data_IF_600214885906
#
_entry.id   IF_600214885906
#
_cell.length_a   1.000
_cell.length_b   1.000
_cell.length_c   1.000
_cell.angle_alpha   90.00
_cell.angle_beta   90.00
_cell.angle_gamma   90.00
#
_symmetry.space_group_name_H-M   'P 1'
#
loop_
_entity.id
_entity.type
_entity.pdbx_description
1 polymer ?
#
# COMPACT_ATOMS: atom_id res chain seq x y z
N UNK A 1 -35.55 11.81 -67.04
CA UNK A 1 -35.28 10.28 -66.58
C UNK A 1 -34.27 10.66 -66.18
N UNK A 2 -33.64 10.43 -64.97
CA UNK A 2 -32.25 10.03 -64.34
C UNK A 2 -30.79 11.10 -63.97
N UNK A 3 -31.31 11.69 -62.95
CA UNK A 3 -29.82 12.44 -62.41
C UNK A 3 -28.52 11.31 -62.18
N UNK A 4 -27.52 12.09 -62.51
CA UNK A 4 -26.30 11.43 -62.12
C UNK A 4 -25.33 12.76 -61.40
N UNK A 5 -25.89 13.29 -60.26
CA UNK A 5 -24.38 13.87 -59.15
C UNK A 5 -24.05 12.55 -58.42
N UNK A 6 -23.07 12.62 -57.72
CA UNK A 6 -22.54 11.73 -57.08
C UNK A 6 -21.21 10.90 -57.72
N UNK A 7 -19.88 11.20 -57.77
CA UNK A 7 -18.91 10.59 -57.95
C UNK A 7 -17.78 11.77 -57.41
N UNK A 8 -17.85 12.51 -56.42
CA UNK A 8 -16.46 13.51 -55.23
C UNK A 8 -17.09 13.61 -54.11
N UNK A 9 -17.15 11.70 -53.37
CA UNK A 9 -16.89 11.49 -52.07
C UNK A 9 -16.56 10.68 -51.93
N UNK A 10 -15.87 10.18 -52.28
CA UNK A 10 -14.50 8.54 -51.97
C UNK A 10 -12.92 8.89 -51.98
N UNK A 11 -12.64 9.50 -51.07
CA UNK A 11 -10.87 9.55 -50.55
C UNK A 11 -11.00 10.18 -49.68
N UNK A 12 -12.20 10.90 -48.63
CA UNK A 12 -11.55 11.42 -47.72
C UNK A 12 -11.92 10.36 -46.23
N UNK A 13 -12.67 9.54 -46.71
CA UNK A 13 -13.04 8.40 -45.36
C UNK A 13 -12.09 7.32 -44.85
N UNK A 14 -11.06 7.02 -45.36
CA UNK A 14 -10.02 6.27 -44.99
C UNK A 14 -8.86 6.52 -44.13
N UNK A 15 -8.73 7.73 -43.62
CA UNK A 15 -7.43 8.49 -43.13
C UNK A 15 -8.15 8.38 -42.05
N UNK A 16 -9.34 8.89 -41.22
CA UNK A 16 -9.27 8.91 -39.69
C UNK A 16 -9.80 7.67 -38.69
N UNK A 17 -9.68 6.54 -39.45
CA UNK A 17 -9.39 5.35 -38.61
C UNK A 17 -8.12 4.87 -38.03
N UNK A 18 -6.95 5.47 -37.86
CA UNK A 18 -5.69 5.55 -37.84
C UNK A 18 -5.41 6.19 -36.55
N UNK A 19 -6.14 6.97 -35.84
CA UNK A 19 -6.10 7.58 -34.57
C UNK A 19 -6.89 7.49 -33.06
N UNK A 20 -7.28 6.10 -33.36
CA UNK A 20 -8.26 5.27 -32.79
C UNK A 20 -7.75 4.24 -31.55
N UNK A 21 -6.62 3.70 -31.78
CA UNK A 21 -5.95 2.77 -30.43
C UNK A 21 -4.36 3.15 -30.56
N UNK A 22 -4.13 4.31 -29.90
CA UNK A 22 -3.08 5.22 -28.85
C UNK A 22 -3.96 4.71 -27.55
N UNK A 23 -4.26 3.13 -27.16
CA UNK A 23 -4.04 2.90 -25.55
C UNK A 23 -2.94 2.95 -25.35
N UNK A 24 -2.32 3.94 -24.67
CA UNK A 24 -1.26 4.12 -23.75
C UNK A 24 -2.18 3.05 -22.71
N UNK A 25 -1.01 2.28 -23.06
CA UNK A 25 -0.69 1.25 -21.70
C UNK A 25 0.04 2.05 -20.75
N UNK A 26 -0.75 2.58 -19.49
CA UNK A 26 -0.03 3.36 -18.04
C UNK A 26 0.41 1.59 -17.90
N UNK A 27 2.12 1.53 -18.48
CA UNK A 27 3.15 0.96 -17.78
C UNK A 27 2.72 1.02 -16.59
N UNK A 28 2.63 0.00 -15.94
CA UNK A 28 2.37 0.14 -14.59
C UNK A 28 4.03 -0.27 -14.09
N UNK A 29 4.65 1.04 -13.46
CA UNK A 29 6.01 1.26 -13.14
C UNK A 29 5.81 0.28 -11.36
N UNK A 30 6.83 -0.64 -11.46
CA UNK A 30 6.42 -1.56 -10.67
C UNK A 30 7.47 -0.54 -9.56
N UNK A 31 6.25 -0.34 -8.36
CA UNK A 31 5.95 0.49 -7.37
C UNK A 31 7.57 0.15 -6.84
N UNK A 32 8.50 0.58 -6.53
CA UNK A 32 9.89 -0.27 -5.76
C UNK A 32 9.32 0.00 -4.67
N UNK A 33 9.91 -1.43 -3.64
CA UNK A 33 9.70 -1.93 -2.50
C UNK A 33 9.95 -0.89 -1.51
N UNK A 34 9.09 -0.61 -0.53
CA UNK A 34 8.97 0.96 0.49
C UNK A 34 8.95 0.13 2.07
N UNK A 35 9.97 -0.36 2.28
CA UNK A 35 9.89 -1.30 2.96
C UNK A 35 11.03 -0.49 4.83
N UNK A 36 10.27 -0.94 5.82
CA UNK A 36 11.41 -0.70 7.11
C UNK A 36 11.43 -1.67 8.14
N UNK A 37 12.66 -1.90 8.76
CA UNK A 37 12.57 -2.74 9.83
C UNK A 37 11.85 -1.53 11.23
N UNK A 38 11.17 -1.69 12.05
CA UNK A 38 11.18 -1.27 12.89
C UNK A 38 11.34 -1.88 14.50
N UNK A 39 11.95 -1.53 15.33
CA UNK A 39 11.84 -2.05 16.87
C UNK A 39 10.70 -0.32 17.86
N UNK A 40 9.71 -1.00 17.87
CA UNK A 40 8.61 -0.33 18.77
C UNK A 40 7.86 -0.53 19.56
N UNK A 41 7.52 -0.09 20.65
CA UNK A 41 6.55 -0.46 21.68
C UNK A 41 5.06 -0.13 21.39
N UNK A 42 4.39 -1.76 21.79
CA UNK A 42 3.00 -1.70 21.74
C UNK A 42 2.34 -1.02 22.34
N UNK A 43 1.78 0.20 21.82
CA UNK A 43 0.85 1.22 22.81
C UNK A 43 -0.84 0.83 23.17
N UNK A 44 -1.53 0.58 21.79
CA UNK A 44 -2.85 -0.17 21.87
C UNK A 44 -3.13 -1.03 20.66
N UNK A 45 -3.94 -1.67 20.68
CA UNK A 45 -4.26 -2.98 19.75
C UNK A 45 -5.57 -2.98 19.76
N UNK A 46 -6.42 -2.86 18.56
CA UNK A 46 -8.05 -3.08 18.37
C UNK A 46 -8.08 -4.16 17.08
N UNK A 47 -9.48 -4.45 17.27
CA UNK A 47 -9.78 -5.79 15.82
C UNK A 47 -10.66 -4.79 14.91
N UNK A 48 -10.17 -4.39 13.58
CA UNK A 48 -11.46 -3.77 12.86
C UNK A 48 -11.72 -4.77 11.76
N UNK A 49 -12.75 -4.17 11.27
CA UNK A 49 -13.50 -4.68 10.11
C UNK A 49 -12.79 -3.79 8.99
N UNK A 50 -12.19 -4.41 7.69
CA UNK A 50 -11.58 -4.11 6.97
C UNK A 50 -12.58 -2.68 6.09
N UNK A 51 -13.43 -2.86 6.10
CA UNK A 51 -14.54 -2.23 5.20
C UNK A 51 -14.92 -0.49 6.19
N UNK A 52 -14.28 -0.72 7.23
CA UNK A 52 -14.07 0.60 7.91
C UNK A 52 -12.80 1.53 8.06
N UNK A 53 -12.32 1.04 6.59
CA UNK A 53 -11.19 1.60 6.52
C UNK A 53 -11.02 1.81 4.92
N UNK A 54 -12.20 1.02 4.06
CA UNK A 54 -12.36 0.90 2.81
C UNK A 54 -11.43 0.12 2.08
N UNK A 55 -10.78 -1.12 2.92
CA UNK A 55 -10.21 -1.89 2.21
C UNK A 55 -11.19 -3.35 2.10
N UNK A 56 -10.47 -3.71 0.58
CA UNK A 56 -11.32 -5.02 0.11
C UNK A 56 -10.09 -5.78 0.00
N UNK A 57 -10.75 -7.57 -0.10
CA UNK A 57 -11.94 -7.97 -0.08
C UNK A 57 -11.97 -7.32 1.42
N UNK A 58 -13.17 -7.04 2.04
CA UNK A 58 -13.79 -7.26 3.73
C UNK A 58 -13.42 -8.42 4.69
N UNK A 59 -12.49 -8.17 5.38
CA UNK A 59 -12.03 -9.14 6.07
C UNK A 59 -11.54 -8.04 7.89
N UNK A 60 -11.49 -9.47 8.59
CA UNK A 60 -10.92 -8.98 9.88
C UNK A 60 -9.08 -8.73 10.15
N UNK A 61 -9.17 -7.18 10.56
CA UNK A 61 -7.70 -6.90 10.31
C UNK A 61 -7.59 -6.73 11.65
N UNK A 62 -6.13 -6.73 12.47
CA UNK A 62 -5.61 -6.24 13.86
C UNK A 62 -4.94 -4.78 13.24
N UNK A 63 -5.27 -3.77 14.33
CA UNK A 63 -4.61 -2.57 13.90
C UNK A 63 -3.96 -1.89 15.41
N UNK A 64 -2.86 -2.05 14.90
CA UNK A 64 -1.59 -1.91 16.37
C UNK A 64 -1.31 0.09 16.18
N UNK A 65 -1.30 0.48 17.22
CA UNK A 65 -0.45 1.97 17.51
C UNK A 65 0.77 1.51 17.77
N UNK A 66 1.91 1.86 17.28
CA UNK A 66 3.27 1.14 17.38
C UNK A 66 4.11 2.55 17.55
N UNK A 67 4.66 2.92 18.72
CA UNK A 67 5.74 3.97 19.41
C UNK A 67 7.10 3.66 18.71
N UNK A 68 7.69 4.28 17.37
CA UNK A 68 8.30 3.93 17.16
C UNK A 68 10.00 4.36 18.35
N UNK A 69 11.32 3.34 17.94
CA UNK A 69 12.07 3.37 18.80
C UNK A 69 13.26 3.66 18.38
N UNK A 70 13.47 2.57 17.19
CA UNK A 70 14.89 2.52 16.02
C UNK A 70 13.94 2.37 14.69
N UNK A 71 14.78 2.33 14.02
CA UNK A 71 14.21 2.55 12.00
C UNK A 71 15.52 1.81 11.67
N UNK A 72 15.20 0.63 10.99
CA UNK A 72 16.44 0.22 9.91
C UNK A 72 16.07 -0.22 8.44
N UNK A 73 16.37 0.21 7.45
CA UNK A 73 16.70 0.27 6.14
C UNK A 73 16.24 -1.40 5.75
N UNK A 74 15.53 -2.10 4.80
CA UNK A 74 15.40 -3.33 4.44
C UNK A 74 16.19 -3.10 3.08
N UNK A 75 17.47 -4.02 2.80
CA UNK A 75 18.34 -4.09 1.85
C UNK A 75 17.31 -4.49 0.56
N UNK A 76 18.07 -3.47 -0.57
CA UNK A 76 17.32 -3.55 -1.63
C UNK A 76 15.32 -2.82 -1.27
N UNK A 77 15.09 -2.25 -0.42
CA UNK A 77 13.81 -1.49 -0.60
C UNK A 77 13.68 0.34 -0.19
N UNK A 78 13.41 1.05 -0.47
CA UNK A 78 13.62 2.13 0.23
C UNK A 78 12.92 2.78 2.16
N UNK A 79 13.41 3.03 2.91
CA UNK A 79 13.42 3.20 4.08
C UNK A 79 11.99 4.19 4.00
N UNK A 80 10.81 3.89 4.20
CA UNK A 80 9.61 4.79 4.21
C UNK A 80 9.36 5.17 5.63
N UNK A 81 9.74 4.56 6.53
CA UNK A 81 9.99 5.14 7.82
C UNK A 81 11.02 5.80 8.70
N UNK A 82 11.67 6.10 7.55
CA UNK A 82 13.21 7.27 7.92
C UNK A 82 12.71 8.18 8.83
N UNK A 83 13.26 8.48 9.90
CA UNK A 83 13.00 9.77 10.89
C UNK A 83 11.75 9.85 11.65
N UNK A 84 11.25 8.88 11.51
CA UNK A 84 9.84 8.29 12.40
C UNK A 84 10.28 7.59 13.86
N UNK A 85 11.43 8.17 14.23
CA UNK A 85 11.69 7.44 15.88
C UNK A 85 11.16 8.57 16.27
N UNK A 86 10.61 8.12 17.60
CA UNK A 86 9.94 8.78 18.57
C UNK A 86 8.72 9.55 18.01
N UNK A 87 7.90 8.64 17.48
CA UNK A 87 6.45 9.06 16.93
C UNK A 87 5.55 7.90 16.95
N UNK A 88 3.90 8.45 16.66
CA UNK A 88 3.61 6.69 16.86
C UNK A 88 2.66 6.79 15.70
N UNK A 89 2.79 5.26 14.97
CA UNK A 89 2.01 4.99 13.67
C UNK A 89 0.88 3.83 14.09
N UNK A 90 0.33 4.13 13.24
CA UNK A 90 -0.88 2.91 13.17
C UNK A 90 -0.66 2.12 12.20
N UNK A 91 -0.14 0.80 12.19
CA UNK A 91 -0.35 -0.59 11.00
C UNK A 91 -0.85 -1.74 11.37
N UNK A 92 -0.82 -2.35 10.36
CA UNK A 92 -2.02 -3.09 9.77
C UNK A 92 -1.67 -4.65 9.82
N UNK A 93 -2.13 -5.74 10.15
CA UNK A 93 -1.68 -7.09 10.02
C UNK A 93 -2.88 -7.83 9.96
N UNK A 94 -2.67 -8.80 9.36
CA UNK A 94 -4.33 -10.13 9.21
C UNK A 94 -4.02 -10.88 10.19
N UNK A 95 -2.83 -10.79 10.68
CA UNK A 95 -2.97 -12.02 11.69
C UNK A 95 -1.85 -11.54 12.59
N UNK A 96 -2.14 -11.75 14.17
CA UNK A 96 -1.69 -10.97 15.43
C UNK A 96 -0.67 -11.11 15.79
N UNK A 97 0.54 -10.16 16.52
CA UNK A 97 2.18 -10.68 16.37
C UNK A 97 2.29 -11.70 17.69
N UNK A 98 1.00 -12.19 18.00
CA UNK A 98 1.98 -13.15 18.82
C UNK A 98 0.25 -13.15 19.82
N UNK A 99 0.69 -13.64 20.89
CA UNK A 99 -0.57 -13.97 22.07
C UNK A 99 -1.53 -12.57 22.93
N UNK A 100 -2.15 -12.84 23.50
CA UNK A 100 -2.99 -11.09 23.67
C UNK A 100 -2.73 -10.53 24.69
N UNK A 101 -1.46 -10.68 25.23
CA UNK A 101 -0.23 -9.91 26.18
C UNK A 101 0.73 -9.09 25.35
N UNK A 102 0.62 -9.04 24.05
CA UNK A 102 1.39 -7.89 23.51
C UNK A 102 1.78 -6.45 24.04
N UNK A 103 0.41 -5.97 24.00
CA UNK A 103 0.10 -4.96 24.64
C UNK A 103 1.19 -4.43 25.85
N UNK A 104 2.45 -3.28 25.37
CA UNK A 104 3.12 -2.48 26.13
C UNK A 104 4.80 -3.67 26.08
N UNK A 105 4.46 -4.85 25.35
CA UNK A 105 5.88 -5.11 24.78
C UNK A 105 6.46 -4.34 24.03
N UNK A 106 8.15 -4.75 23.30
CA UNK A 106 8.75 -3.95 22.60
C UNK A 106 8.68 -5.44 21.23
N UNK A 107 8.31 -5.11 20.05
CA UNK A 107 8.23 -5.75 18.80
C UNK A 107 9.39 -5.25 17.83
N UNK A 108 10.01 -6.25 17.35
CA UNK A 108 11.00 -5.91 16.04
C UNK A 108 9.51 -6.35 14.79
N UNK A 109 9.38 -5.40 13.92
CA UNK A 109 8.03 -5.40 12.56
C UNK A 109 8.86 -4.72 11.57
N UNK A 110 8.74 -6.04 10.34
CA UNK A 110 8.85 -5.20 9.18
C UNK A 110 7.89 -4.80 8.52
N UNK A 111 7.67 -3.66 8.27
CA UNK A 111 6.56 -2.61 7.96
C UNK A 111 6.82 -2.17 6.38
N UNK A 112 5.53 -1.95 5.27
CA UNK A 112 5.01 -1.59 4.27
C UNK A 112 4.80 -0.75 4.20
N UNK A 113 4.69 0.25 3.14
CA UNK A 113 3.61 1.23 3.07
C UNK A 113 2.77 0.96 2.10
N UNK A 114 1.46 0.66 1.72
CA UNK A 114 0.23 0.40 0.81
C UNK A 114 0.06 0.88 0.43
N UNK A 115 -0.68 1.69 -0.68
CA UNK A 115 -1.56 2.91 -1.14
C UNK A 115 -1.08 4.07 -1.78
N UNK A 116 -1.60 5.54 -2.01
CA UNK A 116 -0.67 6.27 -2.28
C UNK A 116 -0.70 7.65 -0.94
N UNK A 117 -0.23 8.58 -1.01
CA UNK A 117 0.13 9.30 0.34
C UNK A 117 -1.37 10.05 0.91
N UNK A 118 -2.51 10.25 0.40
CA UNK A 118 -3.72 10.32 0.32
C UNK A 118 -5.03 9.08 1.54
N UNK A 119 -4.05 7.79 0.98
CA UNK A 119 -5.07 5.96 1.37
C UNK A 119 -4.24 5.31 1.95
N UNK A 120 -2.78 5.36 2.07
CA UNK A 120 -1.82 4.49 2.16
C UNK A 120 -1.92 4.21 3.43
N UNK A 121 -1.69 2.90 3.76
CA UNK A 121 -1.71 2.29 5.44
C UNK A 121 -0.38 1.85 5.79
N UNK A 122 0.15 1.62 6.53
CA UNK A 122 1.35 0.98 7.32
C UNK A 122 0.79 -0.25 7.44
N UNK A 123 1.44 -1.76 6.57
CA UNK A 123 1.29 -2.92 6.78
C UNK A 123 2.44 -3.77 7.63
N UNK A 124 2.55 -4.48 8.74
CA UNK A 124 3.11 -5.37 9.33
C UNK A 124 3.05 -6.40 8.59
N UNK A 125 4.54 -6.81 7.63
CA UNK A 125 4.89 -7.93 6.96
C UNK A 125 5.13 -9.39 7.74
N UNK A 126 6.46 -8.87 8.56
CA UNK A 126 6.30 -9.77 9.90
C UNK A 126 6.89 -9.49 11.20
N UNK A 127 6.93 -10.11 11.98
CA UNK A 127 7.24 -9.40 13.30
C UNK A 127 7.89 -10.63 14.25
N UNK A 128 8.70 -9.88 14.95
CA UNK A 128 9.13 -10.68 16.12
C UNK A 128 9.03 -10.06 17.56
N UNK A 129 8.70 -10.83 18.56
CA UNK A 129 8.38 -10.41 19.84
C UNK A 129 10.27 -9.97 20.54
N UNK A 130 10.30 -9.27 21.04
CA UNK A 130 11.39 -8.62 21.54
C UNK A 130 11.33 -9.01 23.20
N UNK A 131 12.16 -9.98 23.85
CA UNK A 131 11.83 -10.52 25.04
C UNK A 131 12.27 -9.08 26.28
N UNK A 132 11.65 -9.32 27.16
CA UNK A 132 11.90 -8.71 27.91
C UNK A 132 13.20 -9.24 28.58
N UNK A 133 14.41 -8.34 28.93
CA UNK A 133 14.96 -8.50 29.85
C UNK A 133 14.94 -8.66 31.59
N UNK A 134 15.08 -9.77 32.61
CA UNK A 134 14.96 -10.00 33.29
C UNK A 134 15.67 -9.02 34.33
#
# INVERSE_FOLDING_TARGET
>A
MKARIIRRVLTAQLLLFSIAFSRLAVEAVPMAPNESWVVAAVVAIAVVDSSTLDIQPQQKLFRYQLRITNVEAVPGADNVLRGYEGRTIEALTREPLGSDAVKGQKVKVRISFQGDERRGHYWILESALIPRAQ
#
